data_IF_310259143739
#
_entry.id   IF_310259143739
#
_cell.length_a   1.000
_cell.length_b   1.000
_cell.length_c   1.000
_cell.angle_alpha   90.00
_cell.angle_beta   90.00
_cell.angle_gamma   90.00
#
_symmetry.space_group_name_H-M   'P 1'
#
loop_
_entity.id
_entity.type
_entity.pdbx_description
1 polymer ?
#
# COMPACT_ATOMS: atom_id res chain seq x y z
N UNK A 1 -6.02 1.42 1.11
CA UNK A 1 -4.48 1.29 0.73
C UNK A 1 -3.80 2.79 1.79
N UNK A 2 -2.63 2.73 1.48
CA UNK A 2 -1.85 3.56 2.25
C UNK A 2 -0.52 4.13 2.07
N UNK A 3 -0.40 5.16 2.21
CA UNK A 3 0.21 5.69 0.85
C UNK A 3 1.35 6.87 2.26
N UNK A 4 2.30 7.61 1.79
CA UNK A 4 3.03 9.30 2.59
C UNK A 4 2.04 10.10 2.84
N UNK A 5 2.05 10.50 4.04
CA UNK A 5 1.39 11.76 4.82
C UNK A 5 0.60 11.49 5.85
N UNK A 6 -0.17 12.35 6.43
CA UNK A 6 -0.59 12.63 7.53
C UNK A 6 -1.54 11.23 8.16
N UNK A 7 -1.11 10.69 9.28
CA UNK A 7 -1.43 9.29 9.41
C UNK A 7 -3.29 9.65 10.21
N UNK A 8 -4.04 8.63 10.03
CA UNK A 8 -4.86 8.99 10.44
C UNK A 8 -5.49 8.69 12.15
N UNK A 9 -5.85 9.22 12.95
CA UNK A 9 -6.37 8.75 14.70
C UNK A 9 -6.47 7.39 14.73
N UNK A 10 -7.30 6.75 13.69
CA UNK A 10 -7.46 5.50 14.00
C UNK A 10 -7.54 4.15 12.52
N UNK A 11 -6.37 3.82 12.39
CA UNK A 11 -6.48 2.67 11.24
C UNK A 11 -7.69 1.90 11.24
N UNK A 12 -8.06 1.44 10.00
CA UNK A 12 -8.85 1.05 9.42
C UNK A 12 -8.44 -0.74 8.79
N UNK A 13 -7.42 -1.00 9.73
CA UNK A 13 -6.32 -2.73 8.93
C UNK A 13 -6.02 -2.76 10.16
N UNK A 14 -5.81 -4.06 9.79
CA UNK A 14 -4.80 -5.03 11.02
C UNK A 14 -2.79 -5.42 10.21
N UNK A 15 -1.93 -4.79 11.10
CA UNK A 15 -0.67 -4.81 10.41
C UNK A 15 -0.54 -6.63 10.92
N UNK A 16 0.10 -6.79 10.09
CA UNK A 16 0.85 -8.44 10.26
C UNK A 16 2.12 -8.36 11.69
N UNK A 17 1.73 -9.11 12.32
CA UNK A 17 2.41 -9.29 13.51
C UNK A 17 3.86 -8.76 13.84
N UNK A 18 4.32 -9.91 12.70
CA UNK A 18 5.70 -10.53 12.71
C UNK A 18 6.30 -9.53 11.96
N UNK A 19 6.02 -8.01 11.18
CA UNK A 19 6.37 -7.46 10.48
C UNK A 19 5.72 -5.95 10.42
N UNK A 20 5.03 -5.28 11.87
CA UNK A 20 4.65 -4.06 11.90
C UNK A 20 5.59 -3.20 11.79
N UNK A 21 6.86 -3.33 11.75
CA UNK A 21 7.79 -2.16 11.59
C UNK A 21 8.64 -2.00 10.43
N UNK A 22 8.03 -2.31 9.09
CA UNK A 22 8.30 -2.32 7.99
C UNK A 22 7.43 -2.02 7.07
N UNK A 23 5.86 -1.39 8.09
CA UNK A 23 5.29 -0.65 7.22
C UNK A 23 5.17 0.06 7.62
N UNK A 24 6.09 1.34 6.81
CA UNK A 24 6.19 2.65 7.60
C UNK A 24 5.13 3.98 7.55
N UNK A 25 4.17 3.86 6.79
CA UNK A 25 3.47 4.64 6.04
C UNK A 25 2.11 4.61 6.42
N UNK A 26 1.05 5.66 6.79
CA UNK A 26 -0.64 5.57 7.18
C UNK A 26 -1.47 6.08 7.11
N UNK A 27 -0.91 7.14 5.90
CA UNK A 27 -2.12 8.06 5.21
C UNK A 27 -2.97 7.06 4.80
N UNK A 28 -4.48 7.05 5.04
CA UNK A 28 -5.15 6.17 4.71
C UNK A 28 -6.07 6.62 3.34
N UNK A 29 -6.32 5.92 2.37
CA UNK A 29 -7.29 5.92 1.21
C UNK A 29 -8.21 4.52 1.11
N UNK A 30 -9.09 4.99 1.58
CA UNK A 30 -10.03 3.94 1.55
C UNK A 30 -11.01 3.56 -0.23
N UNK A 31 -10.49 2.58 -0.84
CA UNK A 31 -11.45 2.61 -2.17
C UNK A 31 -12.03 1.55 -2.09
N UNK A 32 -13.58 1.96 -2.26
CA UNK A 32 -14.68 1.50 -2.97
C UNK A 32 -14.45 0.95 -4.43
N UNK A 33 -15.76 0.28 -4.67
CA UNK A 33 -16.09 0.16 -6.30
C UNK A 33 -16.13 1.18 -7.23
N UNK A 34 -15.90 1.48 -8.59
CA UNK A 34 -15.62 2.52 -9.05
C UNK A 34 -14.69 4.24 -8.62
N UNK A 35 -13.61 3.84 -7.28
CA UNK A 35 -12.68 4.77 -6.73
C UNK A 35 -11.80 4.44 -7.49
N UNK A 36 -10.95 5.97 -7.89
CA UNK A 36 -9.56 5.94 -8.54
C UNK A 36 -9.00 6.56 -7.35
N UNK A 37 -7.29 5.96 -7.52
CA UNK A 37 -6.41 7.00 -6.49
C UNK A 37 -4.99 6.80 -7.51
N UNK A 38 -5.08 7.61 -7.68
CA UNK A 38 -2.86 7.83 -8.50
C UNK A 38 -2.00 7.86 -7.11
N UNK A 39 -0.64 6.93 -7.54
CA UNK A 39 0.38 6.92 -6.68
C UNK A 39 1.14 7.49 -7.69
N UNK A 40 1.77 8.74 -6.99
CA UNK A 40 2.95 9.62 -7.27
C UNK A 40 4.16 8.52 -7.24
N UNK A 41 5.00 9.05 -8.66
CA UNK A 41 6.57 8.29 -8.68
C UNK A 41 6.93 8.37 -7.07
N UNK A 42 7.95 7.20 -6.41
CA UNK A 42 8.67 7.12 -5.61
C UNK A 42 8.29 6.89 -4.19
N UNK A 43 6.78 7.02 -4.27
CA UNK A 43 5.80 7.24 -3.20
C UNK A 43 5.90 6.00 -2.10
N UNK A 44 6.23 5.53 -1.28
CA UNK A 44 6.15 4.45 -0.43
C UNK A 44 4.40 3.92 -0.24
N UNK A 45 3.90 2.65 -0.30
CA UNK A 45 2.43 2.89 -0.79
C UNK A 45 2.44 0.83 0.08
N UNK A 46 1.14 0.51 0.48
CA UNK A 46 0.71 -0.34 0.48
C UNK A 46 -0.69 -0.44 0.68
N UNK A 47 -1.34 -2.14 0.64
CA UNK A 47 -2.63 -2.00 0.70
C UNK A 47 -3.08 -3.49 1.49
N UNK A 48 -4.45 -3.45 2.09
CA UNK A 48 -4.66 -4.68 2.27
C UNK A 48 -6.19 -4.38 1.94
N UNK A 49 -6.69 -5.46 1.90
CA UNK A 49 -8.26 -6.01 0.96
C UNK A 49 -9.03 -5.86 2.48
N UNK A 50 -10.31 -5.34 2.40
CA UNK A 50 -11.46 -5.71 3.36
C UNK A 50 -12.02 -7.40 3.60
N UNK A 51 -12.70 -7.86 4.08
CA UNK A 51 -13.06 -9.20 4.90
C UNK A 51 -14.23 -9.93 3.30
N UNK A 52 -14.03 -9.03 2.61
CA UNK A 52 -14.41 -10.38 1.17
C UNK A 52 -13.27 -9.92 0.10
N UNK A 53 -12.39 -9.42 0.25
CA UNK A 53 -11.75 -9.05 -0.61
C UNK A 53 -11.63 -7.97 -1.80
N UNK A 54 -10.63 -8.21 -2.34
CA UNK A 54 -10.78 -6.51 -3.29
C UNK A 54 -10.22 -6.38 -4.53
N UNK A 55 -11.01 -6.74 -6.18
CA UNK A 55 -10.26 -6.74 -7.28
C UNK A 55 -9.39 -5.49 -7.80
N UNK A 56 -8.32 -5.01 -7.71
CA UNK A 56 -7.72 -3.42 -7.93
C UNK A 56 -6.86 -4.10 -9.74
N UNK A 57 -7.23 -2.91 -10.45
CA UNK A 57 -6.30 -2.03 -11.66
C UNK A 57 -5.95 -1.83 -12.01
N UNK A 58 -4.54 -1.25 -12.13
CA UNK A 58 -3.40 -1.00 -11.90
C UNK A 58 -3.07 -0.56 -13.79
N UNK A 59 -3.35 1.16 -13.38
CA UNK A 59 -2.60 1.54 -14.73
C UNK A 59 -1.50 2.75 -14.63
N UNK A 60 -0.16 2.05 -15.39
CA UNK A 60 1.04 2.76 -15.07
C UNK A 60 1.88 2.83 -16.66
N UNK A 61 3.10 3.94 -15.56
CA UNK A 61 3.62 3.55 -16.97
C UNK A 61 4.62 2.52 -17.29
N UNK A 62 5.23 2.32 -18.02
CA UNK A 62 6.24 0.77 -18.29
C UNK A 62 6.58 0.66 -16.53
N UNK A 63 5.79 -1.00 -16.76
CA UNK A 63 6.47 -1.10 -14.99
C UNK A 63 7.88 -2.49 -14.99
N UNK A 64 8.87 -2.65 -14.18
CA UNK A 64 10.11 -3.07 -13.71
C UNK A 64 10.24 -3.63 -12.48
N UNK A 65 9.33 -4.51 -11.93
CA UNK A 65 9.32 -5.51 -10.88
C UNK A 65 10.60 -5.51 -10.24
N UNK A 66 11.30 -6.05 -11.13
CA UNK A 66 12.68 -6.36 -10.39
C UNK A 66 13.26 -5.01 -9.87
N UNK A 67 12.98 -3.66 -10.19
CA UNK A 67 13.68 -2.57 -9.53
C UNK A 67 13.08 -1.92 -8.11
N UNK A 68 11.91 -2.39 -7.97
CA UNK A 68 11.14 -1.98 -6.78
C UNK A 68 11.96 -2.12 -5.33
N UNK A 69 11.82 -1.32 -4.64
CA UNK A 69 12.39 -0.70 -3.41
C UNK A 69 11.50 -1.27 -2.09
N UNK A 70 11.26 -2.29 -1.62
CA UNK A 70 10.77 -2.77 -0.55
C UNK A 70 11.74 -2.56 0.92
N UNK A 71 10.59 -2.25 1.73
CA UNK A 71 11.27 -1.12 2.89
C UNK A 71 11.14 -1.94 3.89
N UNK A 72 10.64 -3.68 4.21
CA UNK A 72 10.83 -4.89 4.46
C UNK A 72 12.17 -5.80 3.68
N UNK A 73 13.60 -5.74 4.35
CA UNK A 73 14.55 -6.25 4.12
C UNK A 73 14.95 -7.53 3.38
N UNK A 74 14.01 -8.26 4.02
CA UNK A 74 13.65 -10.00 4.06
C UNK A 74 13.34 -10.16 3.02
N UNK A 75 13.07 -9.48 1.98
CA UNK A 75 11.99 -9.52 0.66
C UNK A 75 13.26 -9.96 -0.37
N UNK A 76 13.26 -10.82 -0.73
CA UNK A 76 14.04 -11.23 -1.73
C UNK A 76 13.74 -11.36 -3.13
N UNK A 77 14.52 -10.84 -4.04
CA UNK A 77 13.83 -11.15 -5.50
C UNK A 77 14.60 -12.19 -6.31
#
# INVERSE_FOLDING_TARGET
MYVEGEEPEVLSCELPENNQTTYTVRKEIVLRPGDQYTIEPNIKHWFQAGETGAVVTEFSSSSDDASDIFTNPMIQR
#
